data_IF_566276630423
#
_entry.id   IF_566276630423
#
_cell.length_a   1.000
_cell.length_b   1.000
_cell.length_c   1.000
_cell.angle_alpha   90.00
_cell.angle_beta   90.00
_cell.angle_gamma   90.00
#
_symmetry.space_group_name_H-M   'P 1'
#
loop_
_entity.id
_entity.type
_entity.pdbx_description
1 polymer ?
#
# COMPACT_ATOMS: atom_id res chain seq x y z
N UNK A 1 3.74 -16.25 -27.69
CA UNK A 1 3.77 -15.03 -27.36
C UNK A 1 4.53 -14.56 -26.32
N UNK A 2 5.54 -14.23 -25.75
CA UNK A 2 6.11 -13.90 -24.85
C UNK A 2 5.68 -13.28 -23.90
N UNK A 3 5.31 -13.38 -22.78
CA UNK A 3 4.82 -12.68 -21.24
C UNK A 3 6.13 -11.93 -20.86
N UNK A 4 5.87 -10.48 -21.47
CA UNK A 4 6.98 -9.30 -20.74
C UNK A 4 6.88 -9.43 -19.22
N UNK A 5 7.69 -9.80 -18.65
CA UNK A 5 8.22 -9.91 -17.32
C UNK A 5 8.78 -8.78 -17.19
N UNK A 6 7.31 -7.72 -16.21
CA UNK A 6 7.87 -6.09 -16.03
C UNK A 6 8.61 -6.18 -14.94
N UNK A 7 10.02 -6.45 -15.51
CA UNK A 7 11.08 -6.02 -14.63
C UNK A 7 10.97 -4.53 -14.11
N UNK A 8 11.38 -3.95 -12.89
CA UNK A 8 11.44 -2.81 -12.50
C UNK A 8 12.31 -2.22 -13.80
N UNK A 9 11.77 -0.86 -13.90
CA UNK A 9 12.33 -0.24 -15.06
C UNK A 9 13.37 0.13 -14.44
N UNK A 10 15.05 0.02 -15.30
CA UNK A 10 15.85 0.60 -14.87
C UNK A 10 16.09 1.74 -14.89
N UNK A 11 17.53 2.48 -14.28
CA UNK A 11 17.46 3.63 -14.06
C UNK A 11 17.33 4.51 -15.39
N UNK A 12 18.11 3.96 -15.86
CA UNK A 12 18.62 4.46 -17.66
C UNK A 12 17.19 4.77 -18.55
N UNK A 13 16.68 3.81 -18.58
CA UNK A 13 15.31 3.69 -19.07
C UNK A 13 14.17 4.72 -18.37
N UNK A 14 14.10 5.07 -17.07
CA UNK A 14 13.12 5.83 -16.17
C UNK A 14 14.08 7.54 -16.42
N UNK A 15 15.31 7.68 -16.91
CA UNK A 15 15.65 8.97 -17.20
C UNK A 15 15.53 9.15 -19.48
N UNK A 16 15.40 8.28 -19.66
CA UNK A 16 15.32 8.53 -20.94
C UNK A 16 13.47 8.50 -21.58
N UNK A 17 12.78 8.26 -20.54
CA UNK A 17 11.41 8.89 -20.49
C UNK A 17 11.07 10.11 -20.41
N UNK A 18 10.44 10.50 -21.40
CA UNK A 18 9.65 12.47 -21.36
C UNK A 18 9.01 12.81 -20.38
N UNK A 19 9.00 13.83 -19.93
CA UNK A 19 8.77 13.95 -18.74
C UNK A 19 6.65 13.61 -18.80
N UNK A 20 6.46 13.60 -20.05
CA UNK A 20 4.66 13.34 -20.07
C UNK A 20 4.55 11.49 -19.91
N UNK A 21 5.74 11.25 -20.09
CA UNK A 21 5.35 9.42 -19.20
C UNK A 21 5.40 9.57 -17.70
N UNK A 22 5.56 10.62 -16.88
CA UNK A 22 5.13 10.57 -15.44
C UNK A 22 3.92 11.98 -14.94
N UNK A 23 3.18 10.82 -14.06
CA UNK A 23 2.02 11.59 -12.86
C UNK A 23 2.75 13.18 -12.44
N UNK A 24 3.63 13.16 -12.22
CA UNK A 24 4.24 14.40 -11.46
C UNK A 24 5.71 14.51 -12.30
N UNK A 25 5.69 15.06 -13.66
CA UNK A 25 6.64 15.13 -14.78
C UNK A 25 7.84 16.44 -13.21
N UNK A 26 7.83 17.33 -13.24
CA UNK A 26 8.88 17.88 -12.26
C UNK A 26 9.64 16.91 -11.15
N UNK A 27 8.80 15.94 -10.42
CA UNK A 27 9.15 15.07 -9.35
C UNK A 27 9.79 13.84 -9.83
N UNK A 28 9.88 13.67 -11.26
CA UNK A 28 9.74 12.55 -11.97
C UNK A 28 9.10 11.13 -11.10
N UNK A 29 8.04 11.35 -10.42
CA UNK A 29 7.78 10.50 -9.49
C UNK A 29 6.33 9.88 -10.80
N UNK A 30 6.10 8.64 -9.88
CA UNK A 30 4.79 7.69 -11.01
C UNK A 30 4.76 8.16 -12.02
N UNK A 31 5.93 6.94 -12.60
CA UNK A 31 5.24 6.43 -14.05
C UNK A 31 4.09 6.18 -14.18
N UNK A 32 3.74 6.30 -15.59
CA UNK A 32 2.77 6.15 -16.51
C UNK A 32 2.75 5.28 -17.69
N UNK A 33 3.88 4.29 -17.69
CA UNK A 33 4.07 3.73 -18.57
C UNK A 33 3.24 2.49 -19.21
N UNK A 34 2.69 2.03 -18.17
CA UNK A 34 1.82 0.15 -18.09
C UNK A 34 0.63 0.40 -17.15
N UNK A 35 -0.35 -0.41 -17.89
CA UNK A 35 -0.96 -0.68 -16.28
C UNK A 35 -0.67 -1.09 -15.20
N UNK A 36 0.38 -1.72 -14.39
CA UNK A 36 1.04 -1.90 -13.35
C UNK A 36 1.60 -0.27 -12.77
N UNK A 37 2.34 0.29 -13.32
CA UNK A 37 2.58 1.55 -12.90
C UNK A 37 1.45 2.33 -12.64
N UNK A 38 0.37 2.50 -13.23
CA UNK A 38 -1.02 2.78 -13.34
C UNK A 38 -1.58 3.17 -11.82
N UNK A 39 -1.82 1.52 -11.52
CA UNK A 39 -2.52 1.25 -10.53
C UNK A 39 -1.82 1.47 -9.14
N UNK A 40 -0.33 1.67 -9.44
CA UNK A 40 0.62 1.93 -8.34
C UNK A 40 0.81 3.30 -7.87
N UNK A 41 0.49 3.88 -9.30
CA UNK A 41 0.23 5.55 -9.47
C UNK A 41 -1.05 6.17 -8.53
N UNK A 42 -2.11 5.54 -8.71
CA UNK A 42 -2.86 5.83 -7.69
C UNK A 42 -3.10 5.37 -6.50
N UNK A 43 -2.46 4.53 -5.86
CA UNK A 43 -2.35 3.75 -4.26
C UNK A 43 -1.79 4.46 -4.05
N UNK A 44 -0.32 5.14 -4.13
CA UNK A 44 0.32 5.52 -4.02
C UNK A 44 0.25 7.28 -3.74
N UNK A 45 -0.57 8.06 -4.93
CA UNK A 45 -0.95 8.98 -4.98
C UNK A 45 -0.64 10.34 -3.45
N UNK A 46 -0.96 10.08 -2.69
CA UNK A 46 -1.11 10.30 -1.16
C UNK A 46 0.47 10.65 -0.63
N UNK A 47 1.29 9.67 -1.35
CA UNK A 47 2.95 10.09 -0.56
C UNK A 47 3.43 10.89 -1.24
N UNK A 48 3.32 11.18 -2.47
CA UNK A 48 3.71 12.62 -3.06
C UNK A 48 3.43 13.82 -2.31
N UNK A 49 4.15 14.14 -1.32
CA UNK A 49 4.09 14.90 -0.60
C UNK A 49 4.65 16.58 -0.73
N UNK A 50 5.72 16.35 -1.97
CA UNK A 50 6.58 17.99 -2.62
C UNK A 50 5.16 18.42 -3.94
N UNK A 51 4.28 18.17 -3.90
CA UNK A 51 3.32 18.27 -4.89
C UNK A 51 2.32 19.66 -4.50
N UNK A 52 1.96 19.96 -5.16
CA UNK A 52 1.38 21.54 -4.76
C UNK A 52 -0.22 20.83 -5.42
N UNK A 53 -1.77 21.46 -4.79
CA UNK A 53 -3.02 21.04 -5.09
C UNK A 53 -3.05 21.02 -6.91
N UNK A 54 -2.67 21.70 -7.62
CA UNK A 54 -2.47 22.12 -8.94
C UNK A 54 -1.63 21.35 -9.52
N UNK A 55 -0.52 20.24 -8.98
CA UNK A 55 0.19 20.09 -9.88
C UNK A 55 -0.56 18.09 -9.22
N UNK A 56 -1.30 18.30 -7.92
CA UNK A 56 -1.80 16.83 -7.75
C UNK A 56 -3.31 16.84 -9.20
N UNK A 57 -3.84 18.08 -9.16
CA UNK A 57 -5.04 17.94 -10.32
C UNK A 57 -4.75 17.32 -11.27
N UNK A 58 -3.83 17.82 -12.15
CA UNK A 58 -2.80 17.52 -13.47
C UNK A 58 -2.33 16.10 -13.52
N UNK A 59 -2.00 15.77 -12.18
CA UNK A 59 -1.63 14.64 -12.48
C UNK A 59 -2.08 13.52 -12.53
N UNK A 60 -3.11 13.89 -11.35
CA UNK A 60 -4.77 13.01 -11.06
C UNK A 60 -5.33 12.53 -13.00
N UNK A 61 -5.25 13.82 -13.80
CA UNK A 61 -5.69 13.96 -14.93
C UNK A 61 -4.92 13.02 -16.51
N UNK A 62 -3.32 12.92 -15.46
CA UNK A 62 -2.50 12.27 -16.45
C UNK A 62 -2.91 10.87 -16.15
N UNK A 63 -3.02 10.47 -14.86
CA UNK A 63 -3.16 8.95 -14.77
C UNK A 63 -4.83 8.36 -14.88
N UNK A 64 -5.47 9.05 -15.08
CA UNK A 64 -6.67 8.74 -15.80
C UNK A 64 -6.29 8.64 -17.28
N UNK A 65 -5.97 9.29 -18.19
CA UNK A 65 -5.60 9.26 -19.74
C UNK A 65 -4.63 8.08 -20.04
N UNK A 66 -3.64 7.64 -18.69
CA UNK A 66 -3.18 6.35 -18.37
C UNK A 66 -3.85 5.38 -18.71
N UNK A 67 -4.57 5.76 -17.19
CA UNK A 67 -5.97 4.22 -17.66
C UNK A 67 -6.52 3.87 -18.28
N UNK A 68 -7.45 4.93 -19.28
CA UNK A 68 -7.88 5.24 -20.63
C UNK A 68 -6.85 3.92 -21.33
N UNK A 69 -5.99 4.65 -21.96
CA UNK A 69 -4.91 3.46 -22.67
C UNK A 69 -4.31 2.29 -22.35
N UNK A 70 -4.62 1.81 -20.91
CA UNK A 70 -4.21 0.85 -20.75
C UNK A 70 -4.93 -0.17 -19.77
N UNK A 71 -6.18 0.34 -19.68
CA UNK A 71 -7.48 -0.57 -19.66
C UNK A 71 -7.76 -0.73 -17.92
N UNK A 72 -7.41 0.34 -17.16
CA UNK A 72 -7.09 0.38 -15.47
C UNK A 72 -8.57 1.09 -15.78
N UNK A 73 -9.21 0.55 -14.58
CA UNK A 73 -10.54 1.13 -14.39
C UNK A 73 -10.25 2.39 -12.92
N UNK A 74 -10.73 3.49 -13.22
CA UNK A 74 -10.80 4.19 -11.93
C UNK A 74 -12.29 4.90 -11.98
N UNK A 75 -12.63 4.17 -10.53
CA UNK A 75 -14.03 4.96 -10.11
C UNK A 75 -13.79 6.49 -9.46
N UNK A 76 -12.78 7.06 -9.21
CA UNK A 76 -12.47 8.22 -8.50
C UNK A 76 -12.73 9.47 -9.42
N UNK A 77 -13.17 10.41 -8.95
CA UNK A 77 -13.17 11.37 -9.97
C UNK A 77 -12.56 12.35 -9.50
N UNK A 78 -12.10 12.32 -8.88
CA UNK A 78 -10.65 13.45 -7.99
C UNK A 78 -9.91 13.10 -7.28
N UNK A 79 -8.51 13.28 -7.51
CA UNK A 79 -7.52 12.62 -7.04
C UNK A 79 -7.62 13.03 -4.93
N UNK A 80 -8.55 14.41 -4.74
CA UNK A 80 -8.52 13.42 -3.03
C UNK A 80 -9.70 12.66 -2.67
N UNK A 81 -10.29 11.86 -3.60
CA UNK A 81 -10.68 10.49 -3.23
C UNK A 81 -9.73 9.73 -3.28
N UNK A 82 -8.96 10.06 -3.58
CA UNK A 82 -7.77 8.06 -3.93
C UNK A 82 -7.05 8.54 -2.31
N UNK A 83 -7.47 9.34 -1.61
CA UNK A 83 -6.06 8.89 -0.19
C UNK A 83 -7.65 8.91 1.07
N UNK A 84 -8.83 8.89 1.03
CA UNK A 84 -9.77 9.25 1.64
C UNK A 84 -9.63 7.21 1.96
N UNK A 85 -9.70 6.73 2.96
CA UNK A 85 -10.23 5.43 3.45
C UNK A 85 -11.76 5.37 2.91
N UNK A 86 -12.09 4.90 1.65
CA UNK A 86 -13.40 4.37 1.47
C UNK A 86 -14.07 3.52 2.91
N UNK A 87 -14.80 3.99 3.65
CA UNK A 87 -15.83 3.04 4.23
C UNK A 87 -15.53 1.52 4.41
N UNK A 88 -15.45 1.11 3.58
CA UNK A 88 -15.35 -0.49 2.22
C UNK A 88 -14.23 -0.67 2.98
N UNK A 89 -12.97 0.06 2.85
CA UNK A 89 -11.07 -0.51 3.14
C UNK A 89 -11.73 -0.41 4.58
N UNK A 90 -11.82 -1.58 5.37
CA UNK A 90 -11.41 -1.34 6.39
C UNK A 90 -10.01 -1.70 6.54
N UNK A 91 -9.35 -0.74 7.60
CA UNK A 91 -7.56 -1.17 7.42
C UNK A 91 -7.31 -2.38 8.44
N UNK A 92 -6.46 -2.51 7.63
CA UNK A 92 -5.99 -3.74 8.08
C UNK A 92 -5.33 -4.08 9.59
N UNK A 93 -5.98 -3.46 10.19
CA UNK A 93 -6.31 -3.17 11.56
C UNK A 93 -7.08 -3.63 12.09
N UNK A 94 -8.37 -4.52 11.25
CA UNK A 94 -9.46 -5.39 11.50
C UNK A 94 -9.31 -7.23 11.51
N UNK A 95 -8.81 -7.31 12.83
CA UNK A 95 -8.68 -8.85 12.56
C UNK A 95 -9.24 -9.77 11.81
N UNK A 96 -8.54 -10.64 11.42
CA UNK A 96 -9.03 -11.74 10.29
C UNK A 96 -9.78 -12.61 11.65
N UNK A 97 -10.96 -13.05 11.02
CA UNK A 97 -11.30 -14.27 11.52
C UNK A 97 -10.86 -14.78 12.37
N UNK A 98 -11.66 -15.65 13.59
CA UNK A 98 -10.44 -16.29 15.10
C UNK A 98 -9.92 -17.57 14.89
N UNK A 99 -10.16 -18.23 13.52
CA UNK A 99 -10.11 -19.61 13.32
C UNK A 99 -8.25 -20.07 12.94
N UNK A 100 -7.14 -19.18 13.09
CA UNK A 100 -6.16 -19.10 12.88
C UNK A 100 -5.08 -19.71 14.45
N UNK A 101 -4.07 -20.67 13.82
CA UNK A 101 -3.40 -21.26 15.24
C UNK A 101 -2.84 -20.27 16.10
N UNK A 102 -2.39 -20.32 17.04
CA UNK A 102 -2.18 -19.59 18.46
C UNK A 102 -1.10 -18.98 17.69
N UNK A 103 -0.14 -19.58 17.21
CA UNK A 103 1.40 -19.03 16.17
C UNK A 103 0.81 -18.17 15.22
N UNK A 104 0.09 -17.96 14.53
CA UNK A 104 -0.76 -16.87 13.63
C UNK A 104 -0.92 -15.67 13.87
N UNK A 105 -1.67 -15.40 15.57
CA UNK A 105 -1.70 -14.10 16.42
C UNK A 105 -0.53 -12.95 16.25
N UNK A 106 -1.47 -11.74 16.16
CA UNK A 106 -0.31 -11.05 16.18
C UNK A 106 0.52 -10.71 17.78
N UNK A 107 1.76 -9.99 17.34
CA UNK A 107 2.31 -9.52 19.03
C UNK A 107 1.78 -9.01 20.07
N UNK A 108 0.60 -7.69 18.89
CA UNK A 108 -0.22 -7.32 20.22
C UNK A 108 -1.38 -8.12 20.98
N UNK A 109 -2.26 -9.30 19.74
CA UNK A 109 -3.38 -9.54 20.73
C UNK A 109 -2.34 -10.53 21.94
N UNK A 110 -1.43 -11.46 21.36
CA UNK A 110 -0.87 -11.94 22.28
C UNK A 110 -0.42 -11.26 23.47
N UNK A 111 0.14 -9.72 23.91
CA UNK A 111 0.20 -8.83 24.56
C UNK A 111 -1.09 -9.23 25.27
N UNK A 112 -1.96 -8.52 25.08
CA UNK A 112 -3.50 -8.57 25.27
C UNK A 112 -4.14 -9.75 25.88
N UNK A 113 -3.62 -11.11 25.62
CA UNK A 113 -4.29 -12.21 25.83
C UNK A 113 -3.11 -12.75 27.47
N UNK A 114 -1.60 -12.42 27.23
CA UNK A 114 -0.97 -12.43 28.25
C UNK A 114 -0.88 -11.53 29.68
N UNK A 115 -1.94 -10.24 29.46
CA UNK A 115 -2.37 -9.71 30.44
C UNK A 115 -3.57 -9.74 30.75
N UNK A 116 -4.66 -10.51 30.16
CA UNK A 116 -5.89 -11.00 30.77
C UNK A 116 -5.40 -11.86 31.64
N UNK A 117 -4.38 -12.76 31.16
CA UNK A 117 -3.97 -14.13 32.13
C UNK A 117 -2.95 -13.49 33.04
N UNK A 118 -2.33 -12.32 33.56
CA UNK A 118 -1.74 -12.26 35.00
C UNK A 118 -0.22 -12.37 34.28
N UNK A 119 0.48 -13.29 32.71
CA UNK A 119 1.96 -13.13 33.07
C UNK A 119 2.47 -12.19 33.24
N UNK A 120 3.00 -12.47 33.92
CA UNK A 120 4.24 -11.21 34.57
C UNK A 120 5.15 -11.38 33.90
N UNK A 121 6.40 -10.02 33.14
CA UNK A 121 7.28 -9.87 32.92
C UNK A 121 6.72 -9.61 30.99
N UNK A 122 5.46 -10.22 30.59
CA UNK A 122 4.71 -10.24 29.58
C UNK A 122 6.25 -9.23 28.31
N UNK A 123 5.91 -7.74 29.32
CA UNK A 123 6.59 -6.46 27.73
C UNK A 123 7.52 -6.99 27.69
N UNK A 124 8.97 -7.83 27.92
CA UNK A 124 10.21 -7.64 27.21
C UNK A 124 10.20 -9.10 27.06
N UNK A 125 8.94 -10.21 27.12
CA UNK A 125 8.69 -11.06 25.99
C UNK A 125 8.74 -10.97 24.44
N UNK A 126 9.31 -11.69 23.66
CA UNK A 126 9.08 -11.84 22.27
C UNK A 126 7.72 -12.82 22.15
N UNK A 127 7.64 -12.63 20.76
CA UNK A 127 6.49 -13.24 20.64
C UNK A 127 6.22 -14.81 20.70
N UNK A 128 7.32 -15.76 20.31
CA UNK A 128 7.60 -16.68 20.52
C UNK A 128 7.00 -17.24 22.21
N UNK A 129 7.95 -16.66 23.00
CA UNK A 129 7.68 -16.51 24.22
C UNK A 129 6.31 -16.19 25.00
N UNK A 130 5.90 -15.03 24.60
CA UNK A 130 4.45 -14.71 24.84
C UNK A 130 3.29 -15.91 24.56
N UNK A 131 3.36 -16.41 22.95
CA UNK A 131 2.82 -18.35 22.99
C UNK A 131 3.20 -18.88 23.67
N UNK A 132 4.66 -19.32 24.03
CA UNK A 132 4.85 -20.82 25.13
C UNK A 132 4.40 -20.16 26.50
N UNK A 133 4.01 -18.97 27.06
CA UNK A 133 3.63 -18.58 28.24
C UNK A 133 2.43 -18.34 28.56
N UNK A 134 1.78 -19.13 26.81
CA UNK A 134 -0.19 -18.62 26.93
C UNK A 134 -0.66 -20.26 26.57
N UNK A 135 0.45 -21.10 26.26
CA UNK A 135 0.61 -22.28 26.30
C UNK A 135 0.77 -23.16 27.62
N UNK A 136 1.64 -23.19 28.47
CA UNK A 136 1.38 -23.41 29.83
C UNK A 136 0.21 -22.68 30.52
N UNK A 137 -0.67 -24.12 30.61
CA UNK A 137 -1.20 -24.04 31.65
C UNK A 137 -1.31 -24.58 33.24
#
# INVERSE_FOLDING_TARGET
MAKKKTAPLDAADRNAMPDSEFAFPRLRKEPLSDAKHVRNALARFDQVRDASDDERDEAFRRIQRAARKFGVDVSEKSWRELGKPTKSMKSSSKPRDPGGSRSERSKAELYAEARDRGVEGRSTMTKAELIRALEKR
#
